data_IF_029867717703
#
_entry.id   IF_029867717703
#
_cell.length_a   1.000
_cell.length_b   1.000
_cell.length_c   1.000
_cell.angle_alpha   90.00
_cell.angle_beta   90.00
_cell.angle_gamma   90.00
#
_symmetry.space_group_name_H-M   'P 1'
#
loop_
_entity.id
_entity.type
_entity.pdbx_description
1 polymer ?
#
# COMPACT_ATOMS: atom_id res chain seq x y z
N UNK A 1 4.90 -30.09 -46.03
CA UNK A 1 6.17 -30.63 -45.22
C UNK A 1 6.74 -29.43 -44.23
N UNK A 2 6.58 -29.11 -43.01
CA UNK A 2 6.43 -28.46 -41.77
C UNK A 2 6.92 -27.13 -42.45
N UNK A 3 6.40 -25.92 -41.93
CA UNK A 3 6.75 -24.70 -41.25
C UNK A 3 6.49 -24.59 -40.14
N UNK A 4 7.98 -24.51 -39.57
CA UNK A 4 8.00 -23.89 -38.32
C UNK A 4 8.11 -22.46 -38.07
N UNK A 5 7.44 -22.12 -37.20
CA UNK A 5 7.95 -20.18 -37.24
C UNK A 5 7.72 -20.40 -35.40
N UNK A 6 8.42 -20.22 -34.87
CA UNK A 6 8.50 -19.95 -33.28
C UNK A 6 7.86 -18.48 -32.86
N UNK A 7 6.92 -18.76 -32.13
CA UNK A 7 6.23 -17.38 -31.44
C UNK A 7 7.44 -17.17 -30.18
N UNK A 8 7.92 -15.97 -30.48
CA UNK A 8 9.17 -15.30 -29.65
C UNK A 8 7.11 -14.87 -28.52
N UNK A 9 6.73 -15.30 -27.19
CA UNK A 9 6.48 -15.00 -25.79
C UNK A 9 6.87 -13.75 -25.67
N UNK A 10 6.23 -12.93 -25.35
CA UNK A 10 6.45 -11.92 -24.77
C UNK A 10 5.95 -11.92 -23.78
N UNK A 11 6.63 -11.85 -22.36
CA UNK A 11 6.32 -12.26 -21.31
C UNK A 11 6.23 -10.46 -20.68
N UNK A 12 4.83 -10.15 -19.50
CA UNK A 12 4.62 -8.89 -19.66
C UNK A 12 5.53 -8.32 -18.27
N UNK A 13 6.49 -7.44 -18.57
CA UNK A 13 7.18 -7.16 -17.77
C UNK A 13 6.71 -6.14 -16.79
N UNK A 14 7.37 -6.16 -15.01
CA UNK A 14 6.62 -5.29 -13.95
C UNK A 14 7.05 -4.11 -14.05
N UNK A 15 6.14 -3.11 -13.89
CA UNK A 15 6.33 -1.74 -14.20
C UNK A 15 7.57 -1.35 -13.02
N UNK A 16 8.56 -0.83 -12.91
CA UNK A 16 9.62 -0.13 -12.23
C UNK A 16 9.41 1.13 -12.55
N UNK A 17 9.46 2.04 -11.50
CA UNK A 17 9.75 3.57 -11.15
C UNK A 17 10.99 3.85 -11.13
N UNK A 18 11.38 4.73 -12.59
CA UNK A 18 12.07 5.28 -13.03
C UNK A 18 11.97 6.68 -11.81
N UNK A 19 13.34 6.95 -11.31
CA UNK A 19 13.62 8.56 -10.68
C UNK A 19 13.37 9.42 -11.88
N UNK A 20 12.80 10.68 -11.83
CA UNK A 20 13.12 12.05 -12.45
C UNK A 20 14.04 12.58 -11.82
N UNK A 21 15.18 13.44 -12.49
CA UNK A 21 15.80 13.84 -11.77
C UNK A 21 15.08 15.68 -11.43
N UNK A 22 16.19 15.87 -10.08
CA UNK A 22 15.51 17.70 -9.80
C UNK A 22 15.52 18.62 -11.20
N UNK A 23 14.65 19.38 -10.39
CA UNK A 23 14.41 20.43 -11.38
C UNK A 23 13.60 21.40 -10.72
N UNK A 24 14.49 22.79 -10.13
CA UNK A 24 14.20 23.88 -9.48
C UNK A 24 12.29 23.78 -9.72
N UNK A 25 11.54 24.48 -8.70
CA UNK A 25 10.63 25.13 -8.45
C UNK A 25 10.80 26.05 -7.25
N UNK A 26 10.74 27.00 -7.22
CA UNK A 26 10.99 28.50 -6.09
C UNK A 26 9.48 28.44 -5.60
N UNK A 27 9.63 28.80 -4.76
CA UNK A 27 8.23 29.12 -3.92
C UNK A 27 8.64 30.26 -3.11
N UNK A 28 7.53 31.16 -3.46
CA UNK A 28 7.90 32.72 -3.64
C UNK A 28 7.20 33.12 -1.70
N UNK A 29 8.82 33.53 -1.14
CA UNK A 29 8.61 33.48 0.86
C UNK A 29 7.69 35.09 0.99
N UNK A 30 6.66 35.05 1.54
CA UNK A 30 6.21 36.10 2.39
C UNK A 30 6.89 36.27 3.55
N UNK A 31 7.61 37.90 3.41
CA UNK A 31 8.08 38.34 5.00
C UNK A 31 6.82 38.24 5.93
N UNK A 32 7.24 38.48 7.33
CA UNK A 32 7.05 39.09 8.17
C UNK A 32 7.99 38.26 9.86
N UNK A 33 8.46 40.13 9.66
CA UNK A 33 9.55 39.78 11.02
C UNK A 33 9.22 39.27 12.18
N UNK A 34 10.66 38.59 12.60
CA UNK A 34 11.00 38.90 14.04
C UNK A 34 12.35 38.97 14.17
N UNK A 35 12.96 39.76 14.63
CA UNK A 35 14.46 39.89 14.67
C UNK A 35 15.16 39.03 16.11
N UNK A 36 16.33 38.90 15.76
CA UNK A 36 17.61 39.35 16.54
C UNK A 36 18.42 38.22 17.57
N UNK A 37 18.78 37.17 17.26
CA UNK A 37 19.92 37.11 18.21
C UNK A 37 21.00 35.69 18.04
N UNK A 38 22.61 36.03 17.40
CA UNK A 38 23.54 36.80 17.18
C UNK A 38 24.41 36.30 18.03
N UNK A 39 25.17 34.99 17.20
CA UNK A 39 26.71 34.69 17.63
C UNK A 39 27.18 33.92 16.32
N UNK A 40 28.13 34.96 15.56
CA UNK A 40 28.84 33.93 14.88
C UNK A 40 30.28 33.11 15.43
N UNK A 41 30.46 32.27 14.59
CA UNK A 41 31.95 31.71 14.39
C UNK A 41 32.08 30.55 13.19
N UNK A 42 32.66 31.44 11.82
CA UNK A 42 34.18 31.33 11.32
C UNK A 42 34.29 29.77 10.77
N UNK A 43 34.66 29.82 9.25
CA UNK A 43 35.36 28.78 8.83
C UNK A 43 36.54 29.10 9.21
N UNK A 44 37.15 27.52 9.13
CA UNK A 44 38.53 27.41 8.41
C UNK A 44 38.67 26.63 7.28
N UNK A 45 38.96 26.60 6.29
CA UNK A 45 40.00 25.96 5.12
C UNK A 45 40.81 25.83 4.92
N UNK A 46 41.55 24.78 5.06
CA UNK A 46 43.10 24.43 4.75
C UNK A 46 42.64 23.41 3.81
N UNK A 47 43.69 23.50 2.25
CA UNK A 47 44.28 23.03 1.52
C UNK A 47 45.10 22.60 1.92
N UNK A 48 46.41 21.55 1.40
CA UNK A 48 47.83 21.44 1.11
C UNK A 48 47.85 20.46 0.21
N UNK A 49 48.25 20.61 -0.74
CA UNK A 49 48.68 19.85 -1.96
C UNK A 49 50.40 19.17 -1.79
N UNK A 50 49.77 18.09 -2.40
CA UNK A 50 50.87 17.50 -3.20
C UNK A 50 52.44 17.93 -3.12
N UNK A 51 53.44 16.34 -2.95
CA UNK A 51 54.19 15.92 -4.20
C UNK A 51 55.47 14.89 -3.17
N UNK A 52 55.90 13.40 -4.55
CA UNK A 52 56.83 13.18 -3.90
C UNK A 52 56.86 11.87 -4.68
N UNK A 53 56.85 11.20 -5.43
CA UNK A 53 57.36 10.02 -6.21
C UNK A 53 58.31 9.57 -5.90
N UNK A 54 58.48 7.77 -5.54
CA UNK A 54 59.72 7.33 -6.46
C UNK A 54 59.01 5.51 -6.27
N UNK A 55 58.96 4.83 -7.37
CA UNK A 55 58.80 3.00 -7.44
C UNK A 55 60.11 3.04 -8.19
N UNK A 56 60.66 1.62 -8.24
CA UNK A 56 59.81 0.33 -8.05
C UNK A 56 60.55 -0.39 -7.63
N UNK A 57 59.66 -1.89 -7.32
CA UNK A 57 59.91 -3.24 -6.93
C UNK A 57 59.07 -4.37 -6.79
N UNK A 58 59.50 -5.47 -7.71
CA UNK A 58 59.19 -6.13 -8.22
C UNK A 58 58.24 -7.59 -7.37
N UNK A 59 57.04 -7.69 -8.07
CA UNK A 59 56.86 -9.07 -6.98
C UNK A 59 55.08 -9.19 -7.30
N UNK A 60 55.15 -10.21 -8.19
CA UNK A 60 53.79 -10.95 -8.37
C UNK A 60 54.22 -12.14 -8.03
N UNK A 61 53.62 -13.43 -7.27
CA UNK A 61 52.38 -14.10 -7.69
C UNK A 61 50.96 -14.15 -6.60
N UNK A 62 49.86 -13.53 -7.16
CA UNK A 62 48.75 -15.09 -7.21
C UNK A 62 47.83 -14.79 -6.03
N UNK A 63 47.02 -14.04 -5.65
CA UNK A 63 45.57 -14.81 -4.88
C UNK A 63 44.60 -14.07 -6.52
N UNK A 64 43.42 -14.59 -6.76
CA UNK A 64 42.01 -14.23 -7.06
C UNK A 64 41.39 -14.32 -6.34
N UNK A 65 41.60 -13.18 -5.30
CA UNK A 65 39.99 -13.38 -4.70
C UNK A 65 38.94 -13.23 -5.35
N UNK A 66 38.60 -14.13 -5.57
CA UNK A 66 36.88 -14.17 -5.75
C UNK A 66 35.85 -13.38 -4.88
N UNK A 67 36.05 -12.39 -4.90
CA UNK A 67 34.56 -11.31 -3.85
C UNK A 67 33.43 -12.79 -4.41
N UNK A 68 33.06 -12.85 -3.21
CA UNK A 68 32.02 -13.92 -2.93
C UNK A 68 30.94 -12.81 -3.61
N UNK A 69 30.07 -13.56 -3.77
CA UNK A 69 28.53 -12.74 -4.60
C UNK A 69 28.11 -11.86 -3.15
N UNK A 70 27.62 -10.44 -2.93
CA UNK A 70 27.00 -10.03 -1.43
C UNK A 70 25.88 -10.74 -1.34
N UNK A 71 25.66 -11.43 0.03
CA UNK A 71 24.74 -12.27 0.72
C UNK A 71 23.24 -11.85 -0.42
N UNK A 72 22.85 -12.95 -0.58
CA UNK A 72 21.36 -12.70 -1.02
C UNK A 72 20.64 -12.48 -0.25
N UNK A 73 19.79 -11.28 -0.37
CA UNK A 73 19.22 -10.53 0.41
C UNK A 73 18.19 -11.70 0.38
N UNK A 74 17.50 -12.65 1.59
CA UNK A 74 16.67 -13.51 1.76
C UNK A 74 15.97 -13.10 0.97
N UNK A 75 15.06 -14.07 0.39
CA UNK A 75 13.78 -13.66 -0.61
C UNK A 75 12.56 -13.87 0.24
N UNK A 76 12.11 -13.06 -0.20
CA UNK A 76 10.95 -13.00 1.11
C UNK A 76 10.00 -13.31 0.65
N UNK A 77 9.84 -14.82 0.60
CA UNK A 77 8.59 -15.66 0.27
C UNK A 77 7.98 -15.24 1.63
N UNK A 78 6.70 -15.13 1.12
CA UNK A 78 5.27 -15.29 -0.02
C UNK A 78 5.20 -13.67 -0.74
N UNK A 79 5.62 -12.75 -1.00
CA UNK A 79 5.10 -11.77 -1.16
C UNK A 79 5.70 -11.13 -2.50
N UNK A 80 4.89 -10.80 -3.61
CA UNK A 80 5.15 -10.64 -5.03
C UNK A 80 4.64 -9.42 -5.37
N UNK A 81 5.12 -8.54 -5.95
CA UNK A 81 4.53 -6.87 -6.42
C UNK A 81 3.26 -7.41 -7.36
N UNK A 82 2.23 -6.64 -7.17
CA UNK A 82 0.65 -6.74 -7.91
C UNK A 82 -0.01 -7.72 -7.44
N UNK A 83 0.23 -8.94 -6.49
CA UNK A 83 -0.41 -10.13 -6.06
C UNK A 83 -1.63 -9.75 -5.22
N UNK A 84 -2.11 -10.82 -5.19
CA UNK A 84 -3.27 -10.36 -4.01
C UNK A 84 -3.24 -11.27 -2.74
N UNK A 85 -3.85 -10.73 -1.69
CA UNK A 85 -3.11 -11.74 -0.42
C UNK A 85 -4.52 -11.99 0.74
N UNK A 86 -4.66 -13.19 1.20
CA UNK A 86 -5.27 -12.56 2.48
C UNK A 86 -4.28 -13.50 3.10
N UNK A 87 -4.50 -12.62 5.15
CA UNK A 87 -3.48 -12.79 5.95
C UNK A 87 -4.17 -13.61 6.93
N UNK A 88 -4.09 -14.85 7.29
CA UNK A 88 -4.56 -15.67 8.08
C UNK A 88 -4.13 -15.58 9.59
N UNK A 89 -4.95 -15.50 10.66
CA UNK A 89 -3.79 -15.17 12.01
C UNK A 89 -3.98 -16.80 12.35
N UNK A 90 -2.74 -17.44 12.81
CA UNK A 90 -2.62 -18.54 12.95
C UNK A 90 -3.14 -18.76 14.60
N UNK A 91 -2.88 -17.79 15.41
CA UNK A 91 -3.46 -18.06 17.00
C UNK A 91 -4.73 -17.88 17.37
N UNK A 92 -5.11 -16.75 16.58
CA UNK A 92 -6.78 -16.53 16.63
C UNK A 92 -8.06 -16.49 15.56
N UNK A 93 -6.91 -17.89 14.70
CA UNK A 93 -7.91 -17.50 13.24
C UNK A 93 -8.42 -16.68 12.35
N UNK A 94 -9.13 -16.54 11.34
CA UNK A 94 -9.77 -15.54 10.57
C UNK A 94 -8.59 -15.16 10.18
N UNK A 95 -9.07 -13.79 9.53
CA UNK A 95 -8.35 -12.89 8.04
C UNK A 95 -7.78 -11.47 8.58
N UNK A 96 -6.74 -11.43 8.55
CA UNK A 96 -6.90 -9.70 8.52
C UNK A 96 -8.02 -8.83 7.45
N UNK A 97 -8.36 -8.16 8.43
CA UNK A 97 -9.76 -7.13 7.82
C UNK A 97 -9.90 -5.33 7.69
N UNK A 98 -9.66 -4.95 6.76
CA UNK A 98 -9.41 -3.66 6.55
C UNK A 98 -11.08 -3.11 7.04
N UNK A 99 -10.87 -2.27 8.61
CA UNK A 99 -12.66 -2.25 8.80
C UNK A 99 -13.44 -1.16 7.97
N UNK A 100 -14.46 -1.36 8.05
CA UNK A 100 -15.49 -0.19 7.27
C UNK A 100 -15.46 0.53 7.67
N UNK A 101 -14.62 1.41 8.82
CA UNK A 101 -14.93 2.74 9.20
C UNK A 101 -13.51 3.57 8.34
N UNK A 102 -12.74 2.96 7.81
CA UNK A 102 -12.10 2.91 6.80
C UNK A 102 -10.24 3.54 7.45
N UNK A 103 -10.32 3.59 9.00
CA UNK A 103 -8.98 3.60 9.46
C UNK A 103 -8.64 2.41 10.25
N UNK A 104 -9.45 1.44 11.12
CA UNK A 104 -9.08 0.26 11.96
C UNK A 104 -8.74 -0.79 11.19
N UNK A 105 -8.23 -1.85 11.46
CA UNK A 105 -7.92 -3.05 11.57
C UNK A 105 -8.37 -4.37 12.35
N UNK A 106 -9.22 -5.14 12.01
CA UNK A 106 -9.40 -6.12 12.55
C UNK A 106 -9.61 -7.69 12.05
N UNK A 107 -10.05 -8.65 12.42
CA UNK A 107 -9.56 -10.13 12.17
C UNK A 107 -11.17 -10.48 11.96
N UNK A 108 -11.28 -10.76 10.49
CA UNK A 108 -12.22 -10.94 10.55
C UNK A 108 -13.23 -12.33 10.05
N UNK A 109 -13.81 -13.89 10.25
CA UNK A 109 -13.92 -15.01 9.84
C UNK A 109 -13.85 -15.16 8.86
N UNK A 110 -14.87 -14.17 7.83
CA UNK A 110 -15.37 -14.50 6.32
C UNK A 110 -13.96 -14.09 5.78
N UNK A 111 -14.03 -15.50 5.14
CA UNK A 111 -12.66 -15.37 3.64
C UNK A 111 -13.22 -14.47 2.81
N UNK A 112 -14.39 -14.74 2.01
CA UNK A 112 -14.91 -14.19 0.84
C UNK A 112 -15.25 -12.59 0.81
N UNK A 113 -14.59 -11.65 1.86
CA UNK A 113 -15.01 -10.62 2.03
C UNK A 113 -13.82 -9.38 1.13
N UNK A 114 -14.20 -8.80 0.56
CA UNK A 114 -12.67 -7.64 -0.32
C UNK A 114 -11.71 -7.08 0.59
N UNK A 115 -12.56 -6.62 2.30
CA UNK A 115 -11.89 -6.14 3.15
C UNK A 115 -10.87 -6.85 3.79
N UNK A 116 -11.00 -8.19 3.03
CA UNK A 116 -9.73 -9.13 3.68
C UNK A 116 -8.82 -9.54 2.76
N UNK A 117 -8.80 -9.40 1.11
CA UNK A 117 -8.21 -9.04 0.36
C UNK A 117 -7.11 -8.26 -0.18
N UNK A 118 -5.65 -8.32 0.25
CA UNK A 118 -5.13 -7.21 0.30
C UNK A 118 -4.04 -7.25 -0.85
N UNK A 119 -3.70 -5.82 -1.49
CA UNK A 119 -3.20 -5.64 -2.89
C UNK A 119 -1.34 -5.78 -1.84
N UNK A 120 -0.76 -6.49 -2.60
CA UNK A 120 0.96 -6.28 -2.42
C UNK A 120 1.37 -5.56 -3.00
N UNK A 121 2.22 -4.78 -2.78
CA UNK A 121 2.92 -3.70 -3.24
C UNK A 121 3.92 -4.23 -3.04
N UNK A 122 5.34 -4.55 -3.36
CA UNK A 122 7.27 -4.74 -3.11
C UNK A 122 7.77 -3.97 -3.77
N UNK A 123 8.05 -3.50 -2.61
CA UNK A 123 9.64 -2.38 -2.79
C UNK A 123 11.17 -3.07 -2.53
N UNK A 124 11.83 -3.71 -3.44
CA UNK A 124 13.24 -4.31 -3.48
C UNK A 124 13.74 -2.71 -3.87
N UNK A 125 15.51 -2.42 -2.42
CA UNK A 125 16.31 -2.22 -3.28
C UNK A 125 17.43 -3.09 -2.69
N UNK A 126 18.92 -2.71 -2.74
CA UNK A 126 20.05 -3.36 -3.01
C UNK A 126 20.33 -3.81 -1.68
N UNK A 127 19.21 -2.95 -0.30
CA UNK A 127 19.64 -2.96 1.07
C UNK A 127 18.14 -3.17 1.84
N UNK A 128 17.59 -3.54 0.99
CA UNK A 128 16.17 -3.40 1.89
C UNK A 128 14.86 -3.95 1.41
N UNK A 129 14.07 -5.31 1.68
CA UNK A 129 13.01 -5.26 1.20
C UNK A 129 11.92 -5.07 1.78
N UNK A 130 10.58 -4.26 0.96
CA UNK A 130 9.46 -3.67 1.90
C UNK A 130 8.41 -4.37 1.25
N UNK A 131 7.20 -4.15 2.22
CA UNK A 131 6.00 -4.85 1.93
C UNK A 131 4.92 -3.86 2.15
N UNK A 132 4.29 -3.62 1.17
CA UNK A 132 2.91 -2.86 1.27
C UNK A 132 1.97 -3.29 1.23
N UNK A 133 0.46 -3.17 1.83
CA UNK A 133 -0.49 -4.10 1.47
C UNK A 133 -1.33 -3.17 1.85
N UNK A 134 -1.99 -3.18 0.78
CA UNK A 134 -3.26 -2.37 0.25
C UNK A 134 -4.97 -2.76 0.53
N UNK A 135 -5.41 -2.31 1.10
CA UNK A 135 -6.76 -2.44 1.51
C UNK A 135 -7.69 -2.19 0.55
N UNK A 136 -9.06 -2.92 0.74
CA UNK A 136 -10.44 -2.65 0.31
C UNK A 136 -10.75 -0.96 -0.03
N UNK A 137 -9.98 -0.07 0.78
CA UNK A 137 -10.33 1.61 0.60
C UNK A 137 -9.03 1.98 -0.28
N UNK A 138 -8.10 1.29 -0.50
CA UNK A 138 -6.68 1.93 -1.12
C UNK A 138 -6.17 2.20 -0.22
N UNK A 139 -6.20 2.25 0.89
CA UNK A 139 -5.32 2.85 2.56
C UNK A 139 -4.46 1.38 2.47
N UNK A 140 -3.48 2.29 2.89
CA UNK A 140 -2.43 0.74 3.16
C UNK A 140 -1.96 0.56 4.74
N UNK A 141 -2.16 -0.89 5.09
CA UNK A 141 -2.06 -1.33 6.26
C UNK A 141 -0.41 -0.69 7.01
N UNK A 142 -0.76 0.26 7.88
CA UNK A 142 0.08 1.13 8.88
C UNK A 142 -0.15 1.12 10.10
N UNK A 143 1.48 1.38 10.60
CA UNK A 143 1.76 1.27 12.03
C UNK A 143 1.04 2.42 12.62
N UNK A 144 1.08 2.55 13.67
CA UNK A 144 0.81 4.21 14.53
C UNK A 144 1.78 3.82 15.41
N UNK A 145 1.87 5.05 15.99
CA UNK A 145 2.31 5.56 17.66
C UNK A 145 1.24 5.56 19.09
N UNK A 146 0.27 5.47 18.59
CA UNK A 146 -0.93 5.67 19.57
C UNK A 146 -0.88 4.60 20.39
N UNK A 147 -0.83 4.44 21.36
CA UNK A 147 -1.23 3.30 22.33
C UNK A 147 -2.57 2.53 21.86
N UNK A 148 -2.73 1.39 21.95
CA UNK A 148 -3.62 0.76 21.68
C UNK A 148 -4.74 0.73 22.95
N UNK A 149 -6.21 0.61 22.61
CA UNK A 149 -7.43 0.78 23.97
C UNK A 149 -7.11 0.21 25.05
N UNK A 150 -7.53 0.62 26.45
CA UNK A 150 -7.01 0.13 27.42
C UNK A 150 -7.28 -1.61 27.05
N UNK A 151 -6.79 -2.28 28.00
CA UNK A 151 -5.84 -3.63 27.89
C UNK A 151 -5.72 -4.59 26.56
N UNK A 152 -5.49 -4.17 25.71
CA UNK A 152 -4.28 -4.27 24.70
C UNK A 152 -3.49 -3.95 24.80
N UNK A 153 -2.47 -4.93 24.04
CA UNK A 153 -0.95 -4.63 24.32
C UNK A 153 -0.67 -4.13 22.76
N UNK A 154 0.38 -2.75 22.84
CA UNK A 154 1.11 -2.20 22.09
C UNK A 154 0.27 -0.84 21.56
N UNK A 155 0.54 -0.30 20.08
CA UNK A 155 -0.31 0.83 19.50
C UNK A 155 -1.21 -0.08 18.34
N UNK A 156 -2.10 1.15 18.06
CA UNK A 156 -2.87 0.36 17.49
C UNK A 156 -2.34 0.59 15.93
N UNK A 157 -2.91 -0.64 14.97
CA UNK A 157 -2.61 -0.96 13.87
C UNK A 157 -3.84 -0.47 12.84
N UNK A 158 -3.66 0.88 12.19
CA UNK A 158 -4.20 1.48 10.84
C UNK A 158 -4.43 1.38 9.63
N UNK A 159 -5.56 2.10 9.02
CA UNK A 159 -5.67 1.71 7.30
C UNK A 159 -4.98 3.56 7.25
N UNK A 160 -3.92 3.52 6.33
CA UNK A 160 -3.25 4.91 6.13
C UNK A 160 -3.32 5.46 4.47
N UNK A 161 -3.37 6.53 4.50
CA UNK A 161 -3.61 7.18 3.21
C UNK A 161 -1.72 7.37 3.13
N UNK A 162 -1.34 7.40 1.28
CA UNK A 162 -0.06 7.53 1.05
C UNK A 162 0.15 8.97 0.30
N UNK A 163 0.38 9.67 1.35
CA UNK A 163 0.17 11.37 0.94
C UNK A 163 1.45 11.50 0.86
N UNK A 164 2.63 11.49 1.27
CA UNK A 164 4.18 12.20 1.80
C UNK A 164 4.56 10.73 1.39
N UNK A 165 5.90 11.22 1.00
CA UNK A 165 7.05 9.90 0.59
C UNK A 165 7.54 9.55 1.68
N UNK A 166 7.83 10.66 2.43
CA UNK A 166 7.92 10.20 3.98
C UNK A 166 7.31 9.54 5.35
N UNK A 167 6.01 9.41 4.52
CA UNK A 167 4.68 8.52 5.04
C UNK A 167 5.53 6.96 5.64
N UNK A 168 6.30 6.45 4.32
CA UNK A 168 6.96 5.41 4.00
C UNK A 168 6.79 4.77 5.38
N UNK A 169 7.71 4.87 6.30
CA UNK A 169 8.18 4.66 7.86
C UNK A 169 6.82 3.97 8.57
N UNK A 170 5.49 4.34 8.34
CA UNK A 170 4.47 4.14 8.89
C UNK A 170 3.42 2.96 7.93
N UNK A 171 3.72 2.74 6.69
CA UNK A 171 3.30 2.23 6.09
C UNK A 171 4.01 1.03 5.60
N UNK A 172 4.86 1.02 5.44
CA UNK A 172 5.61 -0.53 5.34
C UNK A 172 6.19 -1.52 6.30
N UNK A 173 6.16 -2.78 6.09
CA UNK A 173 6.40 -3.81 6.74
C UNK A 173 7.40 -4.77 5.87
N UNK A 174 8.39 -5.43 7.28
CA UNK A 174 9.63 -6.07 7.19
C UNK A 174 9.00 -7.16 7.38
N UNK A 175 9.28 -8.70 6.82
CA UNK A 175 8.55 -9.64 6.98
C UNK A 175 10.36 -10.77 7.56
N UNK A 176 9.52 -11.57 8.76
CA UNK A 176 10.44 -12.34 9.00
C UNK A 176 9.62 -14.16 8.65
N UNK A 177 10.15 -15.17 8.33
CA UNK A 177 9.82 -16.57 8.32
C UNK A 177 9.03 -16.73 9.76
N UNK A 178 8.10 -17.05 10.28
CA UNK A 178 7.13 -17.89 11.02
C UNK A 178 7.06 -19.27 10.94
N UNK A 179 6.60 -20.06 11.47
CA UNK A 179 6.07 -21.32 11.84
C UNK A 179 5.57 -21.98 10.67
N UNK A 180 5.62 -23.02 10.28
CA UNK A 180 4.57 -23.39 9.17
C UNK A 180 5.10 -22.59 8.33
N UNK A 181 5.52 -22.53 7.86
CA UNK A 181 5.56 -20.85 6.12
C UNK A 181 4.87 -20.39 6.60
N UNK A 182 4.15 -19.89 8.05
CA UNK A 182 3.81 -18.28 8.23
C UNK A 182 4.67 -17.25 8.36
N UNK A 183 4.21 -15.88 7.98
CA UNK A 183 5.30 -15.14 8.08
C UNK A 183 4.94 -13.96 9.86
N UNK A 184 5.57 -13.26 9.85
CA UNK A 184 5.44 -11.95 11.10
C UNK A 184 5.81 -10.83 10.07
N UNK A 185 4.82 -9.69 10.09
CA UNK A 185 5.01 -8.75 9.62
C UNK A 185 5.55 -8.07 10.58
N UNK A 186 6.43 -7.21 10.38
CA UNK A 186 6.68 -5.83 11.77
C UNK A 186 7.63 -5.23 10.99
N UNK A 187 7.14 -3.61 11.74
CA UNK A 187 7.63 -2.30 11.54
C UNK A 187 8.64 -1.93 12.31
N UNK A 188 9.92 -1.19 12.01
CA UNK A 188 10.86 -0.76 12.95
C UNK A 188 10.81 0.81 13.28
N UNK A 189 9.89 0.77 14.45
CA UNK A 189 9.13 1.74 15.24
C UNK A 189 10.79 1.92 16.37
N UNK A 190 11.07 3.66 16.22
CA UNK A 190 11.70 3.76 17.70
C UNK A 190 12.88 2.84 17.74
N UNK A 191 13.62 2.16 16.77
CA UNK A 191 14.75 0.96 16.65
C UNK A 191 14.33 0.20 17.41
N UNK A 192 13.32 -0.11 17.50
CA UNK A 192 12.88 -1.36 18.07
C UNK A 192 11.59 -2.17 16.80
N UNK A 193 11.75 -3.05 16.36
CA UNK A 193 10.76 -4.30 15.61
C UNK A 193 9.26 -4.38 16.71
N UNK A 194 8.20 -3.84 16.07
CA UNK A 194 6.91 -4.35 16.46
C UNK A 194 6.28 -5.24 14.96
N UNK A 195 5.32 -6.12 16.00
CA UNK A 195 4.90 -6.99 14.83
C UNK A 195 3.63 -6.48 14.88
N UNK A 196 2.50 -7.38 13.59
CA UNK A 196 1.32 -7.00 13.45
C UNK A 196 0.66 -7.99 14.50
N UNK A 197 -0.12 -7.50 15.42
CA UNK A 197 -0.99 -9.08 16.52
C UNK A 197 -2.39 -8.59 16.07
N UNK A 198 -2.73 -10.16 16.02
CA UNK A 198 -4.53 -10.25 16.68
C UNK A 198 -4.26 -10.24 17.62
N UNK A 199 -5.68 -9.89 18.78
CA UNK A 199 -5.66 -10.03 19.69
C UNK A 199 -6.78 -10.94 20.02
N UNK A 200 -7.52 -11.07 21.41
CA UNK A 200 -8.24 -11.74 21.31
C UNK A 200 -8.73 -13.20 21.25
N UNK A 201 -7.40 -14.11 21.50
CA UNK A 201 -6.95 -15.66 21.97
C UNK A 201 -8.27 -15.69 22.62
N UNK A 202 -9.35 -15.77 23.72
CA UNK A 202 -9.51 -16.24 24.69
C UNK A 202 -10.97 -15.24 24.52
N UNK A 203 -10.93 -13.95 24.61
CA UNK A 203 -12.28 -12.97 24.42
C UNK A 203 -12.06 -12.80 22.79
N UNK A 204 -13.45 -13.47 22.64
CA UNK A 204 -14.08 -13.72 21.00
C UNK A 204 -14.00 -12.33 20.82
N UNK A 205 -14.82 -11.44 21.69
CA UNK A 205 -15.28 -10.07 20.59
C UNK A 205 -14.15 -9.06 20.88
N UNK A 206 -12.83 -9.36 21.47
CA UNK A 206 -11.70 -8.61 21.19
C UNK A 206 -11.26 -8.90 19.13
N UNK A 207 -11.71 -8.26 18.45
CA UNK A 207 -11.19 -8.55 16.98
C UNK A 207 -10.50 -8.07 16.65
N UNK A 208 -9.34 -6.50 17.17
CA UNK A 208 -8.51 -5.56 17.02
C UNK A 208 -7.25 -6.12 16.59
N UNK A 209 -6.93 -5.77 16.00
CA UNK A 209 -5.34 -5.89 15.83
C UNK A 209 -4.75 -4.58 15.94
N UNK A 210 -3.50 -5.09 16.96
CA UNK A 210 -1.97 -4.40 16.92
C UNK A 210 -1.08 -4.34 17.33
N UNK A 211 0.29 -3.61 17.35
CA UNK A 211 1.65 -3.80 16.86
C UNK A 211 2.23 -3.35 18.40
N UNK A 212 2.73 -4.79 18.30
CA UNK A 212 3.06 -5.12 19.82
C UNK A 212 4.81 -5.50 19.37
N UNK A 213 5.73 -5.25 20.43
CA UNK A 213 7.04 -5.50 20.54
C UNK A 213 7.32 -6.97 20.25
N UNK A 214 8.33 -7.49 19.59
CA UNK A 214 8.99 -9.08 19.40
C UNK A 214 10.03 -9.36 20.25
N UNK A 215 9.64 -10.52 20.79
CA UNK A 215 10.62 -11.31 21.50
C UNK A 215 10.55 -12.64 20.19
N UNK A 216 11.45 -12.53 19.85
CA UNK A 216 12.36 -13.13 18.51
C UNK A 216 12.63 -14.66 18.63
N UNK A 217 12.76 -14.96 20.13
CA UNK A 217 12.97 -15.90 20.69
C UNK A 217 11.94 -16.82 21.16
N UNK A 218 10.72 -16.15 21.58
CA UNK A 218 9.43 -16.55 21.33
C UNK A 218 8.24 -15.89 20.52
N UNK A 219 8.25 -15.70 19.61
CA UNK A 219 7.20 -15.30 18.64
C UNK A 219 5.78 -15.57 19.09
N UNK A 220 4.91 -15.46 19.41
CA UNK A 220 3.57 -15.85 19.48
C UNK A 220 2.99 -16.16 18.43
N UNK A 221 2.12 -17.22 18.44
CA UNK A 221 0.99 -17.42 17.50
C UNK A 221 0.08 -16.30 16.62
N UNK A 222 -0.05 -15.37 17.75
CA UNK A 222 -1.14 -14.33 17.09
C UNK A 222 -0.19 -13.05 16.43
N UNK A 223 1.42 -12.83 16.30
CA UNK A 223 1.95 -12.47 15.24
C UNK A 223 2.66 -13.27 14.72
N UNK A 224 1.72 -14.50 13.70
CA UNK A 224 2.05 -15.30 13.30
C UNK A 224 1.04 -15.10 11.85
N UNK A 225 1.30 -14.84 10.94
CA UNK A 225 0.35 -14.74 9.68
C UNK A 225 0.46 -15.68 8.37
N UNK A 226 -0.36 -16.52 8.10
CA UNK A 226 -0.52 -17.44 7.52
C UNK A 226 -0.81 -16.82 5.09
N UNK A 227 0.12 -16.83 4.88
CA UNK A 227 -0.15 -15.91 3.73
C UNK A 227 -0.94 -16.83 2.93
N UNK A 228 -1.73 -16.17 2.15
CA UNK A 228 -2.84 -17.44 1.31
C UNK A 228 -2.68 -16.44 0.10
N UNK A 229 -2.40 -16.58 -1.27
CA UNK A 229 -2.62 -15.94 -2.36
C UNK A 229 -4.14 -16.05 -2.87
N UNK A 230 -4.07 -14.66 -3.36
CA UNK A 230 -5.93 -14.92 -3.88
C UNK A 230 -5.80 -14.57 -5.29
N UNK A 231 -5.86 -15.14 -6.13
CA UNK A 231 -5.77 -15.47 -8.03
C UNK A 231 -6.68 -13.96 -8.19
N UNK A 232 -5.85 -13.96 -9.36
CA UNK A 232 -6.69 -12.38 -10.19
C UNK A 232 -7.47 -12.64 -11.11
N UNK A 233 -8.08 -12.22 -11.38
CA UNK A 233 -8.99 -12.05 -12.52
C UNK A 233 -9.52 -10.73 -13.09
N UNK A 234 -9.87 -11.08 -14.80
CA UNK A 234 -9.65 -9.86 -15.71
C UNK A 234 -11.37 -9.54 -15.64
N UNK A 235 -12.15 -10.53 -14.99
CA UNK A 235 -13.87 -10.40 -14.51
C UNK A 235 -13.83 -9.54 -13.51
N UNK A 236 -14.24 -8.35 -13.06
CA UNK A 236 -14.90 -7.27 -11.94
C UNK A 236 -15.46 -8.26 -11.07
N UNK A 237 -15.42 -8.85 -10.29
CA UNK A 237 -16.19 -9.74 -9.11
C UNK A 237 -17.63 -8.54 -8.94
N UNK A 238 -18.42 -9.36 -8.64
CA UNK A 238 -20.27 -8.87 -7.71
C UNK A 238 -19.37 -7.66 -6.96
N UNK A 239 -20.16 -6.49 -7.04
CA UNK A 239 -20.10 -5.38 -5.60
C UNK A 239 -20.26 -6.14 -4.28
N UNK A 240 -19.75 -6.04 -2.96
CA UNK A 240 -20.39 -6.65 -1.75
C UNK A 240 -20.45 -5.07 -1.07
N UNK A 241 -22.05 -4.65 -1.15
CA UNK A 241 -22.77 -3.99 -0.71
C UNK A 241 -22.11 -3.89 0.80
N UNK A 242 -22.48 -2.80 1.59
CA UNK A 242 -22.84 -3.41 2.96
C UNK A 242 -24.58 -3.58 3.08
N UNK A 243 -25.17 -3.64 4.59
CA UNK A 243 -26.24 -4.52 4.89
C UNK A 243 -26.95 -3.00 4.70
N UNK A 244 -28.29 -2.84 4.08
CA UNK A 244 -29.03 -1.55 4.28
C UNK A 244 -29.23 -1.47 5.84
N UNK A 245 -29.43 -1.48 6.73
CA UNK A 245 -29.42 -1.03 8.20
C UNK A 245 -27.88 -0.44 8.55
N UNK A 246 -26.52 -1.16 7.91
CA UNK A 246 -25.64 -0.81 8.61
C UNK A 246 -25.29 0.86 7.75
N UNK A 247 -25.86 1.31 6.40
CA UNK A 247 -25.99 2.49 5.90
C UNK A 247 -27.17 3.09 6.57
N UNK A 248 -28.02 2.41 6.67
CA UNK A 248 -29.20 4.08 7.36
C UNK A 248 -28.89 4.37 8.84
N UNK A 249 -27.74 3.62 10.10
CA UNK A 249 -27.66 4.52 10.65
C UNK A 249 -26.54 5.33 10.40
N UNK A 250 -25.67 5.81 9.43
CA UNK A 250 -25.21 6.18 8.89
C UNK A 250 -25.40 7.57 8.42
N UNK A 251 -26.83 7.11 7.39
CA UNK A 251 -27.65 8.44 6.79
C UNK A 251 -28.26 9.13 7.81
N UNK A 252 -28.18 9.07 9.23
CA UNK A 252 -29.13 9.64 10.31
C UNK A 252 -27.81 10.95 11.04
N UNK A 253 -26.52 10.45 10.09
CA UNK A 253 -25.37 11.82 11.03
C UNK A 253 -25.04 12.90 9.82
N UNK A 254 -25.55 12.59 8.74
CA UNK A 254 -25.45 13.85 7.98
C UNK A 254 -24.42 14.45 6.98
N UNK A 255 -23.33 13.22 6.96
CA UNK A 255 -22.20 13.12 6.41
C UNK A 255 -22.09 12.69 5.34
N UNK A 256 -21.79 14.47 4.79
CA UNK A 256 -21.74 14.49 3.16
C UNK A 256 -20.39 14.45 3.18
N UNK A 257 -19.53 13.55 2.22
CA UNK A 257 -18.23 13.09 1.92
C UNK A 257 -18.07 14.58 0.48
N UNK A 258 -16.54 14.48 0.63
CA UNK A 258 -16.02 15.32 -0.47
C UNK A 258 -15.30 14.39 -1.33
N UNK A 259 -15.66 14.12 -2.77
CA UNK A 259 -15.53 13.33 -3.68
C UNK A 259 -14.74 14.05 -4.65
N UNK A 260 -13.63 14.01 -5.03
CA UNK A 260 -12.63 14.36 -6.19
C UNK A 260 -12.55 13.11 -7.60
N UNK A 261 -12.94 13.41 -8.30
CA UNK A 261 -12.83 12.34 -9.48
C UNK A 261 -12.27 12.67 -10.98
N UNK A 262 -11.63 12.15 -11.72
CA UNK A 262 -11.02 12.26 -12.90
C UNK A 262 -11.11 10.58 -13.58
N UNK A 263 -10.88 11.41 -14.77
CA UNK A 263 -10.63 10.20 -15.93
C UNK A 263 -9.44 9.75 -16.57
N UNK A 264 -8.23 8.54 -15.51
CA UNK A 264 -7.08 8.62 -15.74
C UNK A 264 -7.11 8.22 -17.47
N UNK A 265 -5.94 8.94 -18.00
CA UNK A 265 -5.43 8.37 -19.40
C UNK A 265 -3.97 7.97 -19.43
N UNK A 266 -3.64 6.83 -20.08
CA UNK A 266 -2.08 6.29 -20.22
C UNK A 266 -1.04 7.74 -21.25
N UNK A 267 -0.04 7.77 -20.56
CA UNK A 267 0.69 8.87 -21.48
C UNK A 267 1.63 7.02 -22.20
N UNK A 268 2.41 8.41 -23.33
CA UNK A 268 3.19 7.37 -24.05
C UNK A 268 3.86 6.50 -23.29
N UNK A 269 4.30 7.18 -22.63
CA UNK A 269 5.47 6.58 -21.29
C UNK A 269 4.86 5.41 -20.03
N UNK A 270 4.10 5.35 -20.44
CA UNK A 270 2.96 4.09 -19.14
C UNK A 270 2.75 4.73 -18.05
N UNK A 271 2.81 6.01 -17.50
CA UNK A 271 2.69 7.09 -16.52
C UNK A 271 0.85 7.13 -16.40
N UNK A 272 0.20 6.98 -15.47
CA UNK A 272 -1.30 7.18 -15.43
C UNK A 272 -1.07 9.20 -15.61
N UNK A 273 -2.13 9.36 -16.51
CA UNK A 273 -1.96 11.17 -16.26
C UNK A 273 -3.57 11.54 -16.08
N UNK A 274 -4.38 12.25 -15.36
CA UNK A 274 -5.41 12.61 -14.94
C UNK A 274 -6.34 13.91 -15.96
N UNK A 275 -7.45 13.17 -16.26
CA UNK A 275 -8.38 15.06 -16.98
C UNK A 275 -8.34 15.83 -16.02
N UNK A 276 -9.26 16.75 -16.12
CA UNK A 276 -9.38 17.62 -15.54
C UNK A 276 -10.31 17.37 -14.56
N UNK A 277 -9.63 17.48 -12.37
CA UNK A 277 -10.09 17.14 -11.27
C UNK A 277 -11.68 17.58 -11.58
N UNK A 278 -12.73 17.00 -11.20
CA UNK A 278 -14.22 17.26 -11.19
C UNK A 278 -14.05 16.97 -9.37
N UNK A 279 -14.81 18.03 -8.54
CA UNK A 279 -15.15 18.23 -7.36
C UNK A 279 -16.99 17.49 -7.23
N UNK A 280 -17.35 17.06 -6.48
CA UNK A 280 -18.49 16.70 -5.78
C UNK A 280 -18.94 16.71 -4.42
N UNK A 281 -19.98 16.94 -3.57
CA UNK A 281 -20.46 16.69 -2.32
C UNK A 281 -21.24 15.44 -2.59
N UNK A 282 -20.85 14.21 -2.07
CA UNK A 282 -21.69 13.16 -2.02
C UNK A 282 -22.53 13.06 -0.55
N UNK A 283 -23.85 12.85 -0.64
CA UNK A 283 -24.76 12.71 0.12
C UNK A 283 -24.66 11.20 0.48
N UNK A 284 -23.73 9.84 1.34
CA UNK A 284 -24.11 8.86 0.96
C UNK A 284 -22.90 7.99 1.38
N UNK A 285 -22.86 6.90 1.05
CA UNK A 285 -22.00 5.85 1.66
C UNK A 285 -21.51 4.31 0.27
N UNK A 286 -23.10 4.49 -0.39
CA UNK A 286 -22.82 3.55 -1.47
C UNK A 286 -22.24 3.86 -2.43
N UNK A 287 -21.62 2.03 -3.03
CA UNK A 287 -21.28 2.90 -4.29
C UNK A 287 -21.95 2.74 -5.05
N UNK A 288 -23.39 1.80 -5.22
CA UNK A 288 -23.41 2.17 -6.58
C UNK A 288 -24.16 3.49 -7.07
N UNK A 289 -24.72 4.03 -5.48
CA UNK A 289 -25.40 5.56 -5.47
C UNK A 289 -24.18 6.25 -6.12
N UNK A 290 -22.84 6.48 -5.61
CA UNK A 290 -22.11 7.08 -6.13
C UNK A 290 -21.49 7.01 -8.01
N UNK A 291 -21.51 5.80 -7.97
CA UNK A 291 -21.58 4.98 -9.87
C UNK A 291 -22.72 5.73 -10.32
N UNK A 292 -24.21 5.72 -9.89
CA UNK A 292 -24.83 6.64 -10.62
C UNK A 292 -24.96 8.14 -10.74
N UNK A 293 -24.34 9.00 -9.61
CA UNK A 293 -23.99 10.11 -9.64
C UNK A 293 -22.80 10.40 -10.70
N UNK A 294 -21.79 9.99 -10.72
CA UNK A 294 -20.52 9.87 -11.57
C UNK A 294 -21.23 9.71 -13.09
N UNK A 295 -21.99 9.01 -13.42
CA UNK A 295 -22.48 8.51 -14.59
C UNK A 295 -23.24 9.59 -14.67
N UNK A 296 -24.04 9.88 -14.16
CA UNK A 296 -25.22 10.96 -14.57
C UNK A 296 -24.88 12.67 -14.85
N UNK A 297 -23.36 13.08 -14.44
CA UNK A 297 -22.26 13.72 -14.65
C UNK A 297 -21.51 13.64 -16.13
N UNK A 298 -21.47 12.44 -16.25
CA UNK A 298 -20.66 11.94 -17.34
C UNK A 298 -21.62 12.45 -18.95
N UNK A 299 -23.23 12.50 -18.40
CA UNK A 299 -24.03 12.64 -19.54
C UNK A 299 -23.90 11.10 -20.54
N UNK A 300 -24.92 11.50 -21.91
CA UNK A 300 -24.54 10.56 -22.82
C UNK A 300 -25.15 8.99 -22.40
N UNK A 301 -25.54 8.90 -21.50
CA UNK A 301 -26.63 7.24 -21.39
C UNK A 301 -25.25 6.23 -20.83
N UNK A 302 -23.82 6.96 -20.19
CA UNK A 302 -23.21 5.94 -19.89
C UNK A 302 -23.71 5.59 -18.36
N UNK A 303 -23.48 4.21 -17.74
CA UNK A 303 -24.29 3.52 -16.81
C UNK A 303 -22.95 2.90 -16.08
N UNK A 304 -23.55 2.84 -14.51
CA UNK A 304 -22.36 2.59 -13.58
C UNK A 304 -21.96 0.93 -13.77
N UNK A 305 -22.48 0.26 -14.34
CA UNK A 305 -21.87 -1.28 -15.20
C UNK A 305 -21.13 -0.81 -16.03
N UNK A 306 -21.02 0.28 -16.85
CA UNK A 306 -20.02 0.26 -18.00
C UNK A 306 -18.62 1.02 -17.54
N UNK A 307 -18.63 1.15 -16.34
CA UNK A 307 -17.23 1.88 -15.96
C UNK A 307 -16.69 0.94 -13.78
N UNK A 308 -15.69 1.33 -14.35
CA UNK A 308 -15.02 0.68 -12.65
C UNK A 308 -14.48 1.89 -12.28
N UNK A 309 -14.61 2.11 -10.78
CA UNK A 309 -14.29 3.35 -10.18
C UNK A 309 -13.03 2.32 -8.98
N UNK A 310 -12.17 3.06 -9.06
CA UNK A 310 -10.86 2.60 -8.61
C UNK A 310 -10.49 3.94 -7.39
N UNK A 311 -10.12 3.64 -6.16
CA UNK A 311 -10.11 4.34 -5.09
C UNK A 311 -8.47 4.63 -5.18
N UNK A 312 -7.91 6.10 -4.90
CA UNK A 312 -6.69 6.45 -5.06
C UNK A 312 -6.70 7.20 -3.14
N UNK A 313 -5.84 6.36 -2.46
CA UNK A 313 -5.93 6.52 -1.02
C UNK A 313 -4.40 7.86 -0.54
N UNK A 314 -4.89 9.38 -0.92
CA UNK A 314 -2.78 9.79 -1.14
C UNK A 314 -2.34 9.87 -2.34
N UNK A 315 -1.38 10.98 -2.24
CA UNK A 315 -0.95 11.36 -3.41
C UNK A 315 -0.29 10.16 -4.01
N UNK A 316 0.55 9.25 -3.42
CA UNK A 316 1.28 8.29 -3.57
C UNK A 316 0.76 7.13 -3.80
N UNK A 317 -0.76 6.97 -3.60
CA UNK A 317 -1.11 5.84 -3.52
C UNK A 317 -1.90 5.29 -4.95
N UNK A 318 -1.08 3.72 -4.47
CA UNK A 318 -1.79 2.67 -6.06
C UNK A 318 -3.38 2.97 -6.29
N UNK A 319 -4.20 3.08 -7.04
CA UNK A 319 -5.07 3.15 -7.38
C UNK A 319 -5.73 1.99 -7.37
N UNK A 320 -7.39 1.60 -6.41
CA UNK A 320 -7.21 0.07 -6.28
C UNK A 320 -8.77 0.09 -6.13
N UNK A 321 -9.44 -1.24 -7.40
CA UNK A 321 -10.80 -0.95 -7.58
C UNK A 321 -11.45 -1.18 -6.61
N UNK A 322 -12.48 -0.17 -6.08
CA UNK A 322 -13.56 0.10 -5.07
C UNK A 322 -14.37 -1.11 -5.41
N UNK A 323 -14.62 -2.13 -4.78
CA UNK A 323 -15.78 -3.61 -4.90
C UNK A 323 -16.98 -3.26 -3.45
N UNK A 324 -16.63 -2.69 -2.81
CA UNK A 324 -17.70 -1.80 -1.81
C UNK A 324 -17.83 -0.62 -1.26
N UNK A 325 -19.16 -0.68 -0.41
CA UNK A 325 -19.14 0.98 -0.08
C UNK A 325 -17.96 1.75 0.37
N UNK A 326 -18.63 3.04 -0.26
CA UNK A 326 -17.21 3.99 0.10
C UNK A 326 -17.23 3.40 2.47
N UNK A 327 -15.71 4.28 3.14
CA UNK A 327 -15.40 4.26 3.85
C UNK A 327 -16.88 4.79 5.15
N UNK A 328 -16.74 4.62 6.12
CA UNK A 328 -18.06 5.12 7.02
C UNK A 328 -17.68 6.16 7.42
N UNK A 329 -16.31 6.62 7.88
CA UNK A 329 -16.00 8.08 7.44
C UNK A 329 -15.74 9.57 6.76
N UNK A 330 -16.31 10.65 6.86
CA UNK A 330 -16.09 11.16 6.01
C UNK A 330 -14.83 12.03 5.30
N UNK A 331 -13.68 11.13 5.42
CA UNK A 331 -12.81 11.81 5.09
C UNK A 331 -12.56 11.78 3.28
N UNK A 332 -12.09 13.07 2.84
CA UNK A 332 -12.04 13.42 1.53
C UNK A 332 -11.49 11.53 0.68
N UNK A 333 -12.02 11.50 -0.59
CA UNK A 333 -11.98 10.57 -0.84
C UNK A 333 -11.73 11.07 -2.88
N UNK A 334 -10.67 9.96 -3.39
CA UNK A 334 -10.06 10.37 -4.79
C UNK A 334 -10.48 9.07 -5.40
N UNK A 335 -11.32 9.45 -6.50
CA UNK A 335 -11.95 8.23 -7.32
C UNK A 335 -11.33 8.73 -8.74
N UNK A 336 -10.62 7.14 -9.26
CA UNK A 336 -10.30 7.41 -10.74
C UNK A 336 -11.41 6.48 -11.32
N UNK A 337 -11.99 7.27 -12.73
CA UNK A 337 -13.39 6.39 -13.39
C UNK A 337 -12.69 5.87 -14.61
N UNK A 338 -13.08 4.55 -14.75
CA UNK A 338 -11.99 3.78 -15.85
C UNK A 338 -13.16 3.32 -16.38
N UNK A 339 -13.48 3.93 -17.41
CA UNK A 339 -14.34 3.01 -18.78
C UNK A 339 -14.33 1.53 -19.53
N UNK A 340 -15.53 0.60 -19.26
CA UNK A 340 -15.33 -0.22 -19.81
C UNK A 340 -14.71 -0.40 -20.93
N UNK A 341 -13.98 -1.28 -21.85
CA UNK A 341 -13.34 -1.35 -22.97
C UNK A 341 -12.21 -0.21 -23.17
N UNK A 342 -11.84 1.03 -22.58
CA UNK A 342 -10.67 1.66 -22.28
C UNK A 342 -9.57 0.64 -22.11
N UNK A 343 -8.44 1.56 -22.46
CA UNK A 343 -7.00 1.14 -22.31
C UNK A 343 -6.64 0.72 -20.97
N UNK A 344 -7.19 1.69 -20.56
CA UNK A 344 -6.81 1.72 -18.78
C UNK A 344 -7.66 0.83 -18.18
N UNK A 345 -8.76 0.65 -18.59
CA UNK A 345 -9.77 -0.46 -17.96
C UNK A 345 -9.25 -2.29 -18.03
N UNK A 346 -8.56 -2.16 -19.41
CA UNK A 346 -7.64 -3.58 -19.31
C UNK A 346 -6.85 -3.96 -19.10
N UNK A 347 -6.25 -3.15 -18.04
CA UNK A 347 -5.41 -3.53 -17.20
C UNK A 347 -5.72 -3.63 -16.00
N UNK A 348 -6.83 -3.33 -15.58
CA UNK A 348 -7.04 -3.91 -14.18
C UNK A 348 -6.82 -4.81 -14.27
N UNK A 349 -6.85 -5.27 -12.74
CA UNK A 349 -7.21 -6.96 -11.98
C UNK A 349 -8.14 -6.66 -10.92
N UNK A 350 -8.56 -7.79 -11.01
CA UNK A 350 -9.27 -7.88 -9.39
C UNK A 350 -9.40 -9.15 -8.76
N UNK A 351 -9.37 -8.95 -7.54
CA UNK A 351 -9.47 -10.48 -6.56
C UNK A 351 -10.54 -11.42 -6.84
N UNK A 352 -10.05 -12.67 -6.99
CA UNK A 352 -10.88 -13.54 -7.25
C UNK A 352 -11.47 -13.70 -5.79
N UNK A 353 -12.12 -13.20 -5.40
CA UNK A 353 -12.65 -13.33 -3.76
C UNK A 353 -13.48 -14.54 -3.25
N UNK A 354 -14.06 -15.42 -4.73
CA UNK A 354 -14.45 -16.84 -4.73
C UNK A 354 -13.44 -18.35 -4.43
N UNK A 355 -12.29 -18.19 -5.22
CA UNK A 355 -11.33 -18.83 -5.29
C UNK A 355 -11.15 -19.56 -3.82
N UNK A 356 -10.69 -20.70 -3.66
CA UNK A 356 -10.08 -21.56 -2.98
C UNK A 356 -8.76 -21.09 -2.27
#
# INVERSE_FOLDING_TARGET
MAEDKGKDVVKPSIFTIGSPNSGDFRVPSNDSDDSASGRAAAAVSRRFDARGAINPGFGDPGASSSRAPPPLVPEIVPFVDGQYVRLRNRGRGGYLFANESGRGVSVDRRRGMVNTAWAVQFLRTADVARVFLRGAYGRYLGATRNSARFGLLGCYAAQRDFEYRDDYNGIWWSTAMGRCGSVVLFNTMDHEPRALRANGRYQRWNTEVTIGPVDWNHVSSMMEWEVQVVPLTLERPPYQPRSPNAIQWWRRSGDVMDVSFAYPWFGDNGQLGYQNWTNMQFDGRSLTELGNEIASQLGCGVQFDNMTLCVQAGRFGRPTPLLTDLPLRADPIIILVFIVGSQGHSVLRFPNLAAE
#
